data_IF_538309377759
#
_entry.id   IF_538309377759
#
_cell.length_a   1.000
_cell.length_b   1.000
_cell.length_c   1.000
_cell.angle_alpha   90.00
_cell.angle_beta   90.00
_cell.angle_gamma   90.00
#
_symmetry.space_group_name_H-M   'P 1'
#
loop_
_entity.id
_entity.type
_entity.pdbx_description
1 polymer ?
#
# COMPACT_ATOMS: atom_id res chain seq x y z
N UNK A 1 3.99 -9.00 10.05
CA UNK A 1 4.97 -8.31 9.63
C UNK A 1 4.41 -7.49 8.64
N UNK A 2 2.71 -8.20 7.98
CA UNK A 2 2.01 -7.06 7.22
C UNK A 2 1.63 -5.57 7.56
N UNK A 3 1.44 -5.95 9.17
CA UNK A 3 0.64 -4.61 9.40
C UNK A 3 2.01 -3.59 9.61
N UNK A 4 3.27 -3.78 9.64
CA UNK A 4 4.41 -3.04 9.57
C UNK A 4 4.53 -2.31 8.08
N UNK A 5 4.49 -3.46 7.06
CA UNK A 5 4.29 -2.99 5.46
C UNK A 5 3.65 -1.68 5.21
N UNK A 6 1.97 -1.82 6.02
CA UNK A 6 0.81 -1.36 5.96
C UNK A 6 1.02 0.19 6.29
N UNK A 7 1.55 0.27 8.03
CA UNK A 7 2.12 1.38 8.30
C UNK A 7 3.56 2.33 7.56
N UNK A 8 4.43 1.42 7.56
CA UNK A 8 5.72 2.13 6.57
C UNK A 8 5.01 2.45 5.03
N UNK A 9 4.02 1.97 4.60
CA UNK A 9 2.75 3.01 3.46
C UNK A 9 2.06 3.91 4.01
N UNK A 10 1.55 4.07 4.38
CA UNK A 10 1.50 6.01 5.47
C UNK A 10 2.29 6.68 5.71
N UNK A 11 3.72 5.70 6.29
CA UNK A 11 5.03 7.03 6.67
C UNK A 11 5.52 6.99 5.21
N UNK A 12 5.52 6.61 3.63
CA UNK A 12 5.75 7.20 2.65
C UNK A 12 4.48 8.29 2.17
N UNK A 13 3.23 8.07 2.75
CA UNK A 13 2.56 9.10 2.13
C UNK A 13 1.14 8.41 1.43
N UNK A 14 1.38 7.16 1.72
CA UNK A 14 0.49 6.39 1.25
C UNK A 14 -1.39 6.55 1.92
N UNK A 15 -2.64 6.36 1.03
CA UNK A 15 -3.76 6.59 1.30
C UNK A 15 -4.21 5.10 1.48
N UNK A 16 -5.34 4.62 1.68
CA UNK A 16 -5.93 3.85 1.62
C UNK A 16 -6.20 3.34 0.09
N UNK A 17 -5.92 2.04 -0.34
CA UNK A 17 -6.82 1.49 -1.67
C UNK A 17 -8.34 0.46 -0.97
N UNK A 18 -8.99 0.24 -2.13
CA UNK A 18 -10.30 -0.34 -1.52
C UNK A 18 -10.15 -1.80 -2.43
N UNK A 19 -9.22 -2.51 -2.49
CA UNK A 19 -8.75 -3.62 -3.19
C UNK A 19 -8.53 -4.47 -1.73
N UNK A 20 -9.55 -5.50 -1.08
CA UNK A 20 -9.19 -6.10 0.32
C UNK A 20 -8.12 -7.10 0.40
N UNK A 21 -7.74 -6.88 -0.35
CA UNK A 21 -6.26 -8.00 -0.70
C UNK A 21 -4.78 -7.31 -0.61
N UNK A 22 -5.01 -5.72 -0.81
CA UNK A 22 -3.95 -5.32 -0.92
C UNK A 22 -3.57 -4.50 0.72
N UNK A 23 -2.02 -4.60 0.29
CA UNK A 23 -0.90 -3.71 1.79
C UNK A 23 -1.94 -2.81 2.47
N UNK A 24 -2.45 -1.57 1.55
CA UNK A 24 -2.96 -0.71 2.03
C UNK A 24 -4.64 -0.74 2.04
N UNK A 25 -4.99 -1.95 2.29
CA UNK A 25 -6.66 -1.94 2.42
C UNK A 25 -6.56 -1.37 4.05
N UNK A 26 -7.91 -0.72 4.29
CA UNK A 26 -8.27 -0.41 5.55
C UNK A 26 -8.00 -1.41 6.52
N UNK A 27 -8.36 -2.62 6.36
CA UNK A 27 -9.06 -3.95 6.93
C UNK A 27 -7.98 -4.58 7.06
N UNK A 28 -6.74 -4.83 8.07
CA UNK A 28 -5.93 -5.87 8.01
C UNK A 28 -6.73 -7.42 8.23
N UNK A 29 -7.31 -7.78 6.64
CA UNK A 29 -7.99 -9.15 6.94
C UNK A 29 -6.97 -10.25 5.52
N UNK A 30 -6.32 -9.50 4.98
CA UNK A 30 -5.79 -11.03 4.07
C UNK A 30 -4.14 -10.91 4.53
N UNK A 31 -3.58 -12.00 4.54
CA UNK A 31 -2.55 -12.81 4.80
C UNK A 31 -1.44 -12.60 3.72
N UNK A 32 -1.64 -11.86 2.48
CA UNK A 32 -0.64 -11.80 1.52
C UNK A 32 0.25 -10.21 2.14
N UNK A 33 1.90 -10.78 1.92
CA UNK A 33 2.85 -9.76 1.98
C UNK A 33 3.15 -8.90 0.83
N UNK A 34 2.64 -9.62 -0.72
CA UNK A 34 2.99 -9.46 -1.62
C UNK A 34 2.31 -7.91 -2.22
N UNK A 35 2.71 -6.46 -2.07
CA UNK A 35 2.12 -5.40 -2.34
C UNK A 35 1.26 -6.13 -3.68
N UNK A 36 -0.11 -5.28 -3.45
CA UNK A 36 -1.25 -5.41 -4.72
C UNK A 36 -0.79 -4.22 -5.82
N UNK A 37 -1.24 -4.92 -7.15
CA UNK A 37 -0.61 -3.79 -8.17
C UNK A 37 -1.49 -2.41 -7.57
N UNK A 38 -2.50 -1.78 -7.02
CA UNK A 38 -2.86 -0.69 -6.33
C UNK A 38 -2.06 -0.09 -5.92
N UNK A 39 -1.40 -0.95 -4.84
CA UNK A 39 -0.51 -0.18 -3.81
C UNK A 39 0.93 0.04 -4.94
N UNK A 40 1.01 -0.58 -5.98
CA UNK A 40 2.83 -0.11 -6.64
C UNK A 40 2.26 0.76 -7.44
N UNK A 41 0.80 1.15 -7.76
CA UNK A 41 0.17 2.20 -9.25
C UNK A 41 0.58 3.85 -7.71
N UNK A 42 0.23 3.63 -6.54
CA UNK A 42 -0.36 4.47 -5.25
C UNK A 42 1.45 4.81 -5.06
N UNK A 43 2.23 3.96 -4.69
CA UNK A 43 3.64 4.04 -4.73
C UNK A 43 4.55 5.01 -5.87
N UNK A 44 3.96 4.35 -6.91
CA UNK A 44 5.21 4.72 -8.28
C UNK A 44 4.36 6.35 -8.25
N UNK A 45 3.08 6.94 -8.21
CA UNK A 45 2.35 8.14 -8.35
C UNK A 45 3.28 8.71 -7.29
N UNK A 46 3.64 9.01 -6.09
CA UNK A 46 4.06 9.14 -5.19
C UNK A 46 5.35 9.40 -5.31
N UNK A 47 6.31 8.61 -6.06
CA UNK A 47 7.97 8.72 -6.40
C UNK A 47 8.00 8.86 -7.64
N UNK A 48 6.96 8.60 -8.16
CA UNK A 48 7.35 9.17 -10.10
C UNK A 48 7.03 10.58 -10.69
N UNK A 49 6.90 11.45 -9.32
CA UNK A 49 6.50 12.80 -9.64
C UNK A 49 8.00 13.76 -9.34
N UNK A 50 9.16 13.49 -10.00
CA UNK A 50 9.76 14.28 -10.32
C UNK A 50 10.89 13.43 -11.24
N UNK A 51 10.73 14.71 -12.47
CA UNK A 51 11.80 13.65 -13.95
C UNK A 51 11.05 13.18 -14.44
#
# INVERSE_FOLDING_TARGET
>A
MRLLAHELGHALGLGHVDNPDALMYRINQSESLHPAPEDLAALNALCGGKE
#
